data_IF_185458637050
#
_entry.id   IF_185458637050
#
_cell.length_a   1.000
_cell.length_b   1.000
_cell.length_c   1.000
_cell.angle_alpha   90.00
_cell.angle_beta   90.00
_cell.angle_gamma   90.00
#
_symmetry.space_group_name_H-M   'P 1'
#
loop_
_entity.id
_entity.type
_entity.pdbx_description
1 polymer ?
#
# COMPACT_ATOMS: atom_id res chain seq x y z
N UNK A 1 -18.26 -23.86 -6.60
CA UNK A 1 -16.99 -23.52 -7.06
C UNK A 1 -16.56 -21.97 -6.64
N UNK A 2 -16.43 -21.55 -5.58
CA UNK A 2 -15.82 -19.84 -5.31
C UNK A 2 -14.91 -19.17 -6.27
N UNK A 3 -14.55 -18.59 -7.57
CA UNK A 3 -13.87 -18.19 -7.76
C UNK A 3 -13.15 -16.99 -7.03
N UNK A 4 -11.64 -17.85 -7.06
CA UNK A 4 -10.65 -17.31 -5.69
C UNK A 4 -10.26 -16.58 -6.65
N UNK A 5 -10.05 -15.25 -5.66
CA UNK A 5 -9.54 -13.68 -6.66
C UNK A 5 -8.74 -13.70 -8.40
N UNK A 6 -9.31 -13.11 -8.86
CA UNK A 6 -9.28 -13.04 -10.38
C UNK A 6 -7.96 -11.98 -10.23
N UNK A 7 -7.26 -11.68 -9.47
CA UNK A 7 -6.46 -10.70 -9.58
C UNK A 7 -4.97 -12.06 -9.57
N UNK A 8 -4.75 -12.78 -8.81
CA UNK A 8 -4.22 -13.86 -8.62
C UNK A 8 -3.83 -14.73 -10.01
N UNK A 9 -5.12 -14.98 -10.94
CA UNK A 9 -5.19 -15.85 -11.82
C UNK A 9 -4.88 -14.99 -13.26
N UNK A 10 -4.98 -13.17 -13.17
CA UNK A 10 -4.21 -12.91 -14.17
C UNK A 10 -2.63 -12.46 -14.39
N UNK A 11 -2.47 -12.56 -13.08
CA UNK A 11 -0.76 -12.51 -13.03
C UNK A 11 -0.12 -14.10 -13.26
N UNK A 12 -0.45 -14.82 -13.04
CA UNK A 12 -0.10 -16.14 -13.62
C UNK A 12 0.08 -16.41 -15.36
N UNK A 13 -0.48 -15.49 -16.11
CA UNK A 13 0.07 -15.84 -17.79
C UNK A 13 1.09 -15.60 -18.10
N UNK A 14 1.55 -14.74 -17.39
CA UNK A 14 2.40 -13.77 -18.56
C UNK A 14 4.12 -13.58 -18.20
N UNK A 15 4.53 -14.31 -17.29
CA UNK A 15 6.19 -14.51 -16.99
C UNK A 15 7.09 -15.30 -17.58
N UNK A 16 7.09 -15.61 -18.67
CA UNK A 16 8.45 -16.20 -19.04
C UNK A 16 8.87 -14.93 -20.13
N UNK A 17 10.08 -13.90 -20.57
CA UNK A 17 11.21 -14.46 -19.68
C UNK A 17 12.27 -13.05 -19.86
N UNK A 18 11.87 -12.69 -18.90
CA UNK A 18 12.61 -11.15 -18.47
C UNK A 18 13.27 -11.20 -16.84
N UNK A 19 13.41 -12.28 -16.82
CA UNK A 19 14.36 -12.36 -14.94
C UNK A 19 15.73 -11.73 -15.50
N UNK A 20 16.09 -11.99 -16.32
CA UNK A 20 17.18 -11.36 -16.20
C UNK A 20 17.38 -9.99 -16.46
N UNK A 21 16.79 -9.25 -17.25
CA UNK A 21 16.87 -7.68 -16.92
C UNK A 21 16.16 -7.39 -15.86
N UNK A 22 15.80 -7.68 -15.12
CA UNK A 22 14.86 -6.76 -14.24
C UNK A 22 15.89 -7.11 -12.92
N UNK A 23 16.92 -7.99 -13.12
CA UNK A 23 18.31 -7.89 -12.11
C UNK A 23 19.31 -7.01 -12.35
N UNK A 24 19.52 -7.20 -13.52
CA UNK A 24 20.47 -5.91 -14.41
C UNK A 24 20.16 -4.43 -13.95
N UNK A 25 18.46 -4.23 -14.09
CA UNK A 25 18.24 -2.70 -14.27
C UNK A 25 18.90 -2.13 -12.40
N UNK A 26 18.17 -3.09 -11.13
CA UNK A 26 18.48 -2.82 -10.44
C UNK A 26 19.82 -2.39 -9.95
N UNK A 27 21.02 -3.85 -10.50
CA UNK A 27 22.18 -3.32 -10.18
C UNK A 27 22.67 -2.53 -10.84
N UNK A 28 21.96 -1.68 -12.26
CA UNK A 28 22.67 -0.88 -12.89
C UNK A 28 22.50 0.67 -12.04
N UNK A 29 21.29 0.69 -11.09
CA UNK A 29 20.95 1.82 -10.35
C UNK A 29 22.03 1.98 -9.30
N UNK A 30 22.01 0.79 -8.52
CA UNK A 30 23.55 0.78 -7.73
C UNK A 30 24.72 0.83 -7.73
N UNK A 31 24.79 0.67 -9.10
CA UNK A 31 25.89 1.43 -9.61
C UNK A 31 26.26 2.45 -10.28
N UNK A 32 25.15 3.12 -10.61
CA UNK A 32 24.93 4.73 -10.84
C UNK A 32 25.31 5.42 -9.69
N UNK A 33 25.23 5.07 -8.61
CA UNK A 33 25.19 6.16 -7.19
C UNK A 33 26.48 5.80 -6.95
N UNK A 34 27.58 4.92 -7.09
CA UNK A 34 28.62 5.00 -6.96
C UNK A 34 29.92 5.72 -7.54
N UNK A 35 29.43 5.97 -8.32
CA UNK A 35 30.31 7.13 -9.30
C UNK A 35 30.69 8.70 -9.31
N UNK A 36 30.25 9.06 -8.08
CA UNK A 36 30.11 10.76 -7.99
C UNK A 36 30.70 10.60 -6.96
N UNK A 37 31.95 11.51 -6.97
CA UNK A 37 33.15 11.90 -6.06
C UNK A 37 32.17 13.27 -5.28
N UNK A 38 32.19 13.40 -4.11
CA UNK A 38 32.61 13.88 -2.85
C UNK A 38 32.08 15.45 -3.13
N UNK A 39 30.70 15.43 -2.31
CA UNK A 39 29.74 16.66 -1.36
C UNK A 39 28.75 15.69 -0.18
N UNK A 40 28.67 16.03 0.72
CA UNK A 40 27.88 15.32 1.86
C UNK A 40 26.91 14.74 0.94
N UNK A 41 26.95 13.48 0.40
CA UNK A 41 25.85 12.43 -0.04
C UNK A 41 25.62 11.90 1.09
N UNK A 42 23.90 12.08 1.76
CA UNK A 42 23.25 11.50 2.50
C UNK A 42 23.12 9.66 1.79
N UNK A 43 23.86 9.18 2.88
CA UNK A 43 23.77 7.25 2.87
C UNK A 43 22.70 6.47 1.97
N UNK A 44 22.15 6.34 0.98
CA UNK A 44 21.66 5.65 0.65
C UNK A 44 20.98 4.64 1.70
N UNK A 45 19.74 4.24 1.80
CA UNK A 45 19.18 3.36 2.76
C UNK A 45 18.33 2.20 2.16
N UNK A 46 18.74 1.22 2.54
CA UNK A 46 17.91 0.10 2.11
C UNK A 46 17.18 -0.70 3.38
N UNK A 47 15.80 -0.77 3.01
CA UNK A 47 15.04 -0.88 3.98
C UNK A 47 13.87 -2.02 3.61
N UNK A 48 12.46 -2.34 4.03
CA UNK A 48 11.83 -3.07 3.44
C UNK A 48 10.99 -3.90 4.59
N UNK A 49 10.24 -4.72 4.33
CA UNK A 49 9.95 -6.43 5.32
C UNK A 49 9.81 -7.63 4.30
N UNK A 50 10.21 -8.35 5.14
CA UNK A 50 10.34 -9.96 5.06
C UNK A 50 8.83 -10.47 5.74
N UNK A 51 7.93 -10.85 4.75
CA UNK A 51 6.66 -11.49 5.86
C UNK A 51 6.18 -13.30 5.22
N UNK A 52 5.89 -13.53 6.40
CA UNK A 52 5.27 -15.04 5.88
C UNK A 52 3.53 -14.94 6.10
N UNK A 53 2.85 -15.26 5.95
CA UNK A 53 1.38 -14.79 5.97
C UNK A 53 0.65 -16.56 5.73
N UNK A 54 -0.56 -16.55 6.27
CA UNK A 54 -1.64 -17.66 6.45
C UNK A 54 -2.95 -17.19 6.27
N UNK A 55 -3.92 -17.29 5.39
CA UNK A 55 -5.45 -17.15 5.19
C UNK A 55 -5.63 -18.55 5.12
N UNK A 56 -6.72 -18.30 6.17
CA UNK A 56 -7.51 -19.81 6.11
C UNK A 56 -8.99 -19.10 5.48
N UNK A 57 -9.31 -19.64 4.38
CA UNK A 57 -11.17 -19.36 3.85
C UNK A 57 -11.96 -20.29 3.80
N UNK A 58 -13.09 -20.48 4.25
CA UNK A 58 -13.79 -21.34 3.89
C UNK A 58 -13.37 -23.14 4.34
N UNK A 59 -12.11 -23.31 4.65
CA UNK A 59 -11.90 -24.32 5.48
C UNK A 59 -10.88 -24.88 4.77
N UNK A 60 -9.91 -23.43 3.87
CA UNK A 60 -8.70 -23.92 2.66
C UNK A 60 -8.08 -22.93 3.18
N UNK A 61 -6.69 -22.95 3.16
CA UNK A 61 -5.31 -22.50 4.03
C UNK A 61 -4.45 -21.91 2.60
N UNK A 62 -4.36 -20.99 2.50
CA UNK A 62 -3.34 -20.60 1.82
C UNK A 62 -2.44 -19.85 2.63
N UNK A 63 -1.16 -19.91 1.75
CA UNK A 63 0.33 -19.29 2.31
C UNK A 63 1.14 -18.54 1.20
N UNK A 64 1.33 -17.49 2.02
CA UNK A 64 2.15 -16.37 1.11
C UNK A 64 3.29 -15.79 2.01
N UNK A 65 4.48 -15.86 1.51
CA UNK A 65 5.95 -15.94 1.60
C UNK A 65 6.15 -14.32 0.91
N UNK A 66 6.87 -13.36 1.54
CA UNK A 66 6.84 -11.99 0.53
C UNK A 66 8.32 -11.32 1.17
N UNK A 67 8.48 -10.59 0.43
CA UNK A 67 9.55 -9.98 0.82
C UNK A 67 9.80 -8.93 -0.13
N UNK A 68 9.32 -7.60 0.93
CA UNK A 68 9.10 -5.92 0.06
C UNK A 68 10.25 -5.00 0.21
N UNK A 69 11.67 -5.24 -0.86
CA UNK A 69 12.55 -4.57 -0.41
C UNK A 69 12.19 -2.80 -0.75
N UNK A 70 12.83 -1.48 0.07
CA UNK A 70 12.94 -0.19 -0.30
C UNK A 70 13.94 0.02 -0.76
N UNK A 71 14.71 1.03 -1.58
CA UNK A 71 15.46 1.58 -1.62
C UNK A 71 15.25 3.12 -1.87
N UNK A 72 16.27 3.47 -1.07
CA UNK A 72 16.06 5.51 -0.98
C UNK A 72 17.56 5.52 -1.02
N UNK A 73 17.94 6.76 -2.25
CA UNK A 73 18.92 7.15 -3.01
C UNK A 73 18.93 8.47 -2.68
N UNK A 74 19.43 9.23 -1.89
CA UNK A 74 19.25 11.15 -1.83
C UNK A 74 20.62 11.21 -3.24
N UNK A 75 20.81 11.87 -4.00
CA UNK A 75 21.03 11.87 -4.75
C UNK A 75 21.89 14.10 -4.96
N UNK A 76 22.63 14.17 -4.51
CA UNK A 76 22.75 15.95 -3.58
C UNK A 76 21.53 16.68 -2.57
N UNK A 77 21.44 17.33 -2.63
CA UNK A 77 20.16 17.97 -1.98
C UNK A 77 18.68 18.03 -2.19
N UNK A 78 18.54 18.10 -3.10
CA UNK A 78 17.18 18.33 -3.63
C UNK A 78 16.52 17.10 -4.65
N UNK A 79 17.34 15.92 -4.82
CA UNK A 79 16.63 14.34 -5.57
C UNK A 79 16.91 13.47 -4.29
N UNK A 80 15.77 12.64 -4.55
CA UNK A 80 15.78 11.29 -4.14
C UNK A 80 15.19 10.33 -5.02
N UNK A 81 15.74 9.10 -5.19
CA UNK A 81 15.53 8.49 -6.21
C UNK A 81 15.24 6.99 -4.70
N UNK A 82 13.42 6.68 -5.42
CA UNK A 82 13.06 5.77 -4.03
C UNK A 82 12.60 4.46 -5.59
N UNK A 83 12.79 3.38 -4.80
CA UNK A 83 12.07 2.39 -5.38
C UNK A 83 11.33 1.34 -4.40
N UNK A 84 10.39 0.65 -4.50
CA UNK A 84 9.76 -0.61 -3.85
C UNK A 84 9.79 -1.35 -4.85
N UNK A 85 10.00 -3.21 -4.89
CA UNK A 85 9.99 -3.75 -5.35
C UNK A 85 9.08 -4.89 -4.34
N UNK A 86 8.11 -5.71 -5.04
CA UNK A 86 7.75 -7.60 -4.51
C UNK A 86 8.17 -8.70 -5.38
N UNK A 87 8.21 -9.48 -3.99
CA UNK A 87 8.71 -10.68 -4.29
C UNK A 87 8.02 -11.49 -3.63
N UNK A 88 6.31 -12.22 -4.18
CA UNK A 88 5.99 -13.36 -3.21
C UNK A 88 5.62 -14.33 -4.16
N UNK A 89 5.31 -15.55 -3.12
CA UNK A 89 4.51 -16.79 -3.52
C UNK A 89 3.32 -17.20 -3.11
N UNK A 90 2.64 -17.12 -4.00
CA UNK A 90 1.20 -17.89 -3.45
C UNK A 90 1.26 -19.30 -3.47
N UNK A 91 0.86 -20.19 -2.18
CA UNK A 91 0.20 -21.61 -2.02
C UNK A 91 -1.36 -21.47 -2.45
N UNK A 92 -2.10 -22.29 -3.12
CA UNK A 92 -3.26 -21.94 -2.56
C UNK A 92 -3.61 -23.33 -2.75
N UNK A 93 -4.37 -23.87 -2.19
CA UNK A 93 -5.12 -25.39 -2.20
C UNK A 93 -5.72 -25.58 -3.26
N UNK A 94 -5.46 -26.78 -3.97
CA UNK A 94 -6.29 -27.63 -5.37
C UNK A 94 -6.90 -28.75 -5.05
N UNK A 95 -6.90 -28.90 -6.02
CA UNK A 95 -7.85 -31.08 -6.34
C UNK A 95 -6.70 -31.85 -6.33
N UNK A 96 -5.70 -31.49 -6.59
CA UNK A 96 -4.33 -32.03 -6.15
C UNK A 96 -3.27 -31.65 -5.23
N UNK A 97 -3.96 -31.13 -4.16
CA UNK A 97 -2.53 -30.37 -3.30
C UNK A 97 -2.41 -28.81 -3.74
N UNK A 98 -1.56 -28.23 -3.10
CA UNK A 98 -1.32 -26.78 -3.64
C UNK A 98 -0.96 -26.54 -4.78
N UNK A 99 -1.67 -25.23 -5.58
CA UNK A 99 -0.99 -24.66 -6.86
C UNK A 99 -0.24 -23.70 -6.24
N UNK A 100 0.78 -23.74 -6.82
CA UNK A 100 1.96 -22.67 -6.83
C UNK A 100 1.90 -21.46 -8.05
N UNK A 101 2.02 -20.15 -7.42
CA UNK A 101 2.14 -19.19 -7.97
C UNK A 101 2.80 -17.70 -7.98
N UNK A 102 4.14 -17.50 -8.27
CA UNK A 102 4.82 -16.29 -7.97
C UNK A 102 4.79 -14.73 -8.86
N UNK A 103 5.22 -13.69 -7.60
CA UNK A 103 5.29 -12.51 -8.79
C UNK A 103 6.70 -11.83 -7.95
N UNK A 104 7.31 -11.23 -9.24
CA UNK A 104 8.42 -10.49 -8.82
C UNK A 104 8.11 -9.05 -9.94
N UNK A 105 8.17 -8.14 -8.92
CA UNK A 105 8.10 -6.95 -10.24
C UNK A 105 8.42 -5.64 -9.20
N UNK A 106 8.39 -4.53 -9.93
CA UNK A 106 8.81 -3.24 -9.20
C UNK A 106 7.18 -2.52 -8.83
N UNK A 107 7.32 -2.06 -7.24
CA UNK A 107 6.14 -1.42 -6.91
C UNK A 107 5.98 -0.22 -7.38
N UNK A 108 7.44 0.49 -7.39
CA UNK A 108 7.23 1.60 -8.37
C UNK A 108 8.47 2.19 -7.80
N UNK A 109 8.88 3.20 -9.29
CA UNK A 109 10.41 3.51 -8.93
C UNK A 109 10.48 5.15 -9.34
N UNK A 110 10.60 5.88 -8.92
CA UNK A 110 10.27 7.35 -8.97
C UNK A 110 11.61 8.10 -8.47
N UNK A 111 11.82 9.58 -9.02
CA UNK A 111 12.68 10.53 -9.19
C UNK A 111 11.75 11.77 -8.20
N UNK A 112 12.51 12.24 -7.07
CA UNK A 112 11.39 13.03 -6.19
C UNK A 112 12.52 14.38 -6.12
N UNK A 113 12.04 15.41 -6.88
CA UNK A 113 12.89 16.63 -7.42
C UNK A 113 12.16 17.46 -6.29
N UNK A 114 12.79 18.19 -5.36
CA UNK A 114 12.22 19.34 -4.45
C UNK A 114 13.19 20.43 -4.68
N UNK A 115 11.93 21.28 -5.95
CA UNK A 115 12.27 22.35 -6.59
C UNK A 115 11.98 23.55 -5.99
N UNK A 116 11.65 23.64 -4.75
CA UNK A 116 11.10 24.48 -3.53
C UNK A 116 10.88 24.33 -2.51
N UNK A 117 10.70 24.74 -1.30
CA UNK A 117 10.06 24.02 -0.14
C UNK A 117 8.92 23.80 0.15
N UNK A 118 7.95 24.51 -0.70
CA UNK A 118 6.53 23.64 -0.94
C UNK A 118 6.04 23.19 -1.91
N UNK A 119 7.21 22.82 -3.07
CA UNK A 119 7.14 22.13 -4.51
C UNK A 119 8.02 20.67 -4.64
N UNK A 120 7.58 19.71 -4.30
CA UNK A 120 7.95 18.59 -5.09
C UNK A 120 7.45 18.05 -6.48
N UNK A 121 8.44 17.70 -7.62
CA UNK A 121 8.46 17.23 -8.57
C UNK A 121 8.79 15.77 -8.79
N UNK A 122 7.28 14.57 -8.77
CA UNK A 122 7.94 13.67 -8.62
C UNK A 122 7.92 12.89 -10.50
N UNK A 123 9.01 12.05 -10.97
CA UNK A 123 8.58 12.03 -12.46
C UNK A 123 9.36 10.21 -11.97
N UNK A 124 8.37 9.42 -13.26
CA UNK A 124 8.50 7.53 -12.88
C UNK A 124 7.73 7.07 -13.06
N UNK A 125 7.64 5.70 -12.35
CA UNK A 125 6.15 4.83 -11.94
C UNK A 125 6.19 4.98 -10.56
N UNK A 126 4.84 5.75 -9.83
CA UNK A 126 4.46 5.97 -8.72
C UNK A 126 3.64 5.45 -8.10
N UNK A 127 2.93 5.40 -6.90
CA UNK A 127 1.99 4.90 -6.33
C UNK A 127 0.94 6.21 -6.93
N UNK A 128 -0.46 5.68 -7.14
CA UNK A 128 -1.43 6.92 -7.53
C UNK A 128 -2.12 7.33 -6.26
N UNK A 129 -1.69 8.86 -5.93
CA UNK A 129 -2.50 9.06 -4.45
C UNK A 129 -3.86 9.77 -4.82
N UNK A 130 -4.45 8.30 -4.88
CA UNK A 130 -5.77 8.45 -4.39
C UNK A 130 -6.47 7.98 -3.01
N UNK A 131 -7.11 8.46 -2.64
CA UNK A 131 -6.95 8.12 -1.18
C UNK A 131 -5.90 7.78 -0.37
N UNK A 132 -5.59 7.26 0.87
CA UNK A 132 -4.57 6.78 1.48
C UNK A 132 -3.92 5.69 2.18
N UNK A 133 -5.15 4.38 1.74
CA UNK A 133 -4.50 3.24 1.95
C UNK A 133 -3.24 2.76 0.83
N UNK A 134 -3.28 2.97 -0.13
CA UNK A 134 -1.94 2.74 -1.41
C UNK A 134 -0.90 3.26 -1.00
N UNK A 135 -0.74 4.29 -0.96
CA UNK A 135 0.78 5.46 -0.48
C UNK A 135 0.89 4.85 0.62
N UNK A 136 0.09 5.15 1.98
CA UNK A 136 0.57 4.98 3.26
C UNK A 136 0.67 3.66 3.87
N UNK A 137 -0.65 2.60 3.50
CA UNK A 137 -0.90 1.22 4.36
C UNK A 137 -0.60 0.25 3.95
N UNK A 138 -0.34 0.46 2.63
CA UNK A 138 0.07 -0.72 1.91
C UNK A 138 1.13 -1.65 2.09
N UNK A 139 2.13 -1.46 2.49
CA UNK A 139 3.83 -1.86 3.01
C UNK A 139 3.17 -2.87 3.63
N UNK A 140 3.65 -4.33 3.88
CA UNK A 140 3.33 -6.03 4.57
C UNK A 140 3.85 -4.87 6.07
N UNK A 141 5.03 -4.09 6.22
CA UNK A 141 6.05 -4.10 7.76
C UNK A 141 4.98 -2.46 8.32
N UNK A 142 3.49 -2.25 8.05
CA UNK A 142 2.93 -0.96 8.16
C UNK A 142 1.27 -1.39 8.54
N UNK A 143 0.95 -2.03 7.72
CA UNK A 143 -0.32 -2.76 7.94
C UNK A 143 -0.31 -3.26 9.13
N UNK A 144 -1.47 -3.19 9.93
CA UNK A 144 -2.42 -3.83 10.91
C UNK A 144 -2.77 -4.91 10.77
N UNK A 145 -3.06 -4.97 9.20
CA UNK A 145 -4.33 -6.98 8.95
C UNK A 145 -3.61 -7.09 7.67
N UNK A 146 -3.96 -8.14 7.89
CA UNK A 146 -2.94 -8.89 6.62
C UNK A 146 -3.77 -8.83 4.75
N UNK A 147 -5.14 -8.62 5.01
CA UNK A 147 -5.66 -8.30 4.08
C UNK A 147 -5.99 -6.50 3.73
N UNK A 148 -5.63 -6.17 2.69
CA UNK A 148 -6.26 -4.79 2.58
C UNK A 148 -7.77 -4.60 2.60
N UNK A 149 -8.36 -3.80 2.54
CA UNK A 149 -9.77 -2.90 2.21
C UNK A 149 -10.49 -3.19 1.38
N UNK A 150 -11.85 -4.36 1.55
CA UNK A 150 -12.37 -4.15 -0.42
C UNK A 150 -12.83 -3.34 -0.93
N UNK A 151 -12.42 -1.94 -0.62
CA UNK A 151 -12.15 -1.20 -1.64
C UNK A 151 -11.00 -0.18 -1.51
N UNK A 152 -10.46 0.09 -2.37
CA UNK A 152 -9.59 1.24 -2.40
C UNK A 152 -9.03 1.37 -3.39
N UNK A 153 -8.12 2.15 -3.83
CA UNK A 153 -7.81 3.26 -5.32
C UNK A 153 -7.45 1.87 -5.55
N UNK A 154 -6.49 0.64 -5.50
CA UNK A 154 -5.92 -0.23 -6.16
C UNK A 154 -6.95 -1.51 -6.99
N UNK A 155 -8.32 -1.25 -6.50
CA UNK A 155 -9.32 -1.95 -6.68
C UNK A 155 -10.28 -1.00 -7.76
N UNK A 156 -10.00 -0.15 -7.35
CA UNK A 156 -11.49 1.22 -8.35
C UNK A 156 -10.98 1.47 -9.62
N UNK A 157 -9.01 1.73 -9.85
CA UNK A 157 -8.33 2.86 -10.47
C UNK A 157 -7.18 1.62 -10.98
N UNK A 158 -7.70 0.55 -11.31
CA UNK A 158 -6.74 -0.57 -11.83
C UNK A 158 -5.72 -1.40 -11.05
N UNK A 159 -4.03 -1.04 -11.60
CA UNK A 159 -3.14 -1.25 -10.92
C UNK A 159 -2.75 -0.55 -9.55
N UNK A 160 -3.53 0.73 -9.06
CA UNK A 160 -3.10 1.23 -8.63
C UNK A 160 -1.54 2.13 -8.52
N UNK A 161 -1.00 1.91 -9.72
CA UNK A 161 0.40 2.75 -9.89
C UNK A 161 -0.11 3.53 -11.55
N UNK A 162 0.60 4.86 -11.32
CA UNK A 162 1.17 5.72 -12.15
C UNK A 162 2.37 5.42 -13.27
N UNK A 163 2.50 5.67 -14.79
CA UNK A 163 3.83 5.84 -14.97
C UNK A 163 3.55 7.98 -15.55
N UNK A 164 4.07 8.64 -14.91
CA UNK A 164 4.32 9.88 -15.62
C UNK A 164 5.04 10.99 -14.67
N UNK A 165 4.30 11.71 -13.99
CA UNK A 165 4.66 12.58 -13.09
C UNK A 165 3.57 13.59 -11.99
N UNK A 166 3.87 13.80 -11.09
CA UNK A 166 3.04 14.15 -9.85
C UNK A 166 3.77 15.22 -9.19
N UNK A 167 3.04 16.05 -9.20
CA UNK A 167 3.58 17.47 -8.50
C UNK A 167 2.80 17.52 -6.74
N UNK A 168 3.50 17.45 -5.77
CA UNK A 168 3.32 17.44 -4.50
C UNK A 168 4.07 18.33 -3.56
N UNK A 169 2.96 18.74 -2.38
CA UNK A 169 3.46 19.71 -1.61
C UNK A 169 2.45 20.61 -0.33
N UNK A 170 3.20 21.40 0.15
CA UNK A 170 2.18 21.82 1.00
C UNK A 170 1.46 23.75 0.42
N UNK A 171 0.60 23.84 0.36
CA UNK A 171 0.16 25.13 -0.52
C UNK A 171 0.11 25.74 0.87
N UNK A 172 -0.42 25.66 2.32
CA UNK A 172 -0.17 26.50 3.92
C UNK A 172 0.38 25.71 4.79
N UNK A 173 0.94 26.39 5.22
CA UNK A 173 2.07 25.72 6.82
C UNK A 173 1.81 27.04 7.56
N UNK A 174 1.07 26.39 8.68
CA UNK A 174 0.71 27.38 10.10
C UNK A 174 0.92 26.18 10.75
N UNK A 175 1.28 27.15 12.55
CA UNK A 175 1.17 26.52 13.24
C UNK A 175 -0.32 25.37 13.84
N UNK A 176 -1.11 26.02 13.63
CA UNK A 176 -2.37 25.30 13.84
C UNK A 176 -2.66 24.39 13.01
N UNK A 177 -2.52 24.50 11.07
CA UNK A 177 -3.23 23.96 10.25
C UNK A 177 -1.99 24.05 9.39
N UNK A 178 -2.09 23.19 8.37
CA UNK A 178 -1.40 22.90 7.08
C UNK A 178 -2.59 22.39 5.79
N UNK A 179 -2.14 22.71 5.14
CA UNK A 179 -2.63 22.24 3.47
C UNK A 179 -1.85 21.63 2.45
N UNK A 180 -2.26 20.17 2.53
CA UNK A 180 -1.40 19.26 1.85
C UNK A 180 -2.08 19.14 -0.05
N UNK A 181 -1.28 19.54 -0.80
CA UNK A 181 -1.85 18.80 -2.18
C UNK A 181 -0.82 17.89 -3.17
N UNK A 182 -1.33 16.90 -3.87
CA UNK A 182 -1.13 16.18 -5.17
C UNK A 182 -1.66 16.40 -6.12
N UNK A 183 -1.33 16.25 -6.98
CA UNK A 183 -1.78 16.34 -8.25
C UNK A 183 -0.86 15.04 -9.12
N UNK A 184 -1.35 14.27 -10.20
CA UNK A 184 -0.59 13.36 -10.76
C UNK A 184 -1.36 13.40 -12.76
N UNK A 185 -0.65 13.18 -13.19
CA UNK A 185 -1.00 12.61 -14.66
C UNK A 185 -0.25 11.07 -15.31
N UNK A 186 -0.54 10.11 -15.47
CA UNK A 186 -0.08 8.91 -15.74
C UNK A 186 -0.32 9.26 -17.11
N UNK A 187 0.61 8.17 -18.00
CA UNK A 187 0.73 8.03 -19.03
C UNK A 187 0.00 5.99 -19.13
N UNK A 188 -0.69 5.95 -20.19
CA UNK A 188 -0.49 4.61 -20.70
C UNK A 188 0.95 3.92 -21.09
N UNK A 189 0.76 2.83 -19.81
CA UNK A 189 2.02 1.68 -20.42
C UNK A 189 1.38 0.50 -20.34
N UNK A 190 1.63 -0.18 -21.58
CA UNK A 190 1.66 -2.09 -21.69
C UNK A 190 2.93 -2.53 -21.20
N UNK A 191 3.82 -2.42 -20.31
CA UNK A 191 5.10 -2.73 -20.37
C UNK A 191 4.34 -3.65 -18.85
N UNK A 192 4.84 -4.71 -18.97
CA UNK A 192 4.58 -5.58 -17.73
C UNK A 192 5.12 -5.20 -15.96
N UNK A 193 6.57 -4.33 -16.58
CA UNK A 193 7.19 -4.27 -15.33
C UNK A 193 6.75 -2.75 -15.13
N UNK A 194 5.63 -1.94 -15.35
CA UNK A 194 5.54 -0.49 -15.31
C UNK A 194 4.15 -0.71 -16.30
N UNK A 195 2.80 -1.72 -16.20
CA UNK A 195 1.58 -1.51 -16.62
C UNK A 195 1.42 -0.15 -15.90
N UNK A 196 0.44 0.76 -16.62
CA UNK A 196 -0.44 2.11 -15.84
C UNK A 196 -1.74 2.24 -16.92
N UNK A 197 -2.78 2.47 -16.13
CA UNK A 197 -3.55 3.21 -17.20
C UNK A 197 -3.45 4.60 -16.91
N UNK A 198 -4.42 5.48 -18.58
CA UNK A 198 -3.69 7.10 -19.03
C UNK A 198 -4.94 7.59 -18.10
N UNK A 199 -4.50 8.23 -16.74
CA UNK A 199 -5.75 8.63 -15.61
C UNK A 199 -5.36 10.44 -15.47
N UNK A 200 -5.78 11.07 -14.39
CA UNK A 200 -5.72 12.41 -14.24
C UNK A 200 -6.10 12.44 -12.47
N UNK A 201 -5.62 13.52 -11.67
CA UNK A 201 -6.34 13.51 -10.65
C UNK A 201 -5.36 14.54 -9.83
N UNK A 202 -6.30 14.19 -8.48
CA UNK A 202 -5.67 14.77 -7.56
C UNK A 202 -5.72 14.67 -5.97
N UNK A 203 -5.32 15.08 -4.98
CA UNK A 203 -5.66 15.02 -3.23
C UNK A 203 -5.38 16.39 -2.89
N UNK A 204 -5.93 16.29 -1.90
CA UNK A 204 -6.05 17.66 -1.01
C UNK A 204 -6.18 16.96 0.33
N UNK A 205 -5.29 17.52 1.37
CA UNK A 205 -5.63 17.28 2.57
C UNK A 205 -5.35 18.57 3.64
N UNK A 206 -6.10 18.58 4.84
CA UNK A 206 -6.14 19.71 5.84
C UNK A 206 -5.71 18.68 7.10
N UNK A 207 -4.88 19.23 7.35
CA UNK A 207 -4.34 18.67 8.88
C UNK A 207 -4.46 19.84 9.83
N UNK A 208 -4.28 19.14 10.97
CA UNK A 208 -4.36 19.45 12.31
C UNK A 208 -3.67 19.78 13.36
N UNK A 209 -2.69 20.18 13.48
CA UNK A 209 -1.65 19.48 14.32
C UNK A 209 -2.02 19.19 15.59
N UNK A 210 -2.50 20.36 16.38
CA UNK A 210 -2.92 20.03 17.57
C UNK A 210 -3.93 18.85 17.94
N UNK A 211 -4.85 19.18 17.22
CA UNK A 211 -5.84 17.94 17.13
C UNK A 211 -5.73 16.06 16.43
N UNK A 212 -3.99 16.53 15.89
CA UNK A 212 -3.53 15.67 15.27
C UNK A 212 -4.53 14.83 14.59
N UNK A 213 -5.10 15.56 13.24
CA UNK A 213 -6.34 15.49 12.57
C UNK A 213 -6.46 15.53 11.02
N UNK A 214 -6.19 14.58 10.35
CA UNK A 214 -5.64 15.03 8.78
C UNK A 214 -7.41 14.38 8.37
N UNK A 215 -7.89 15.40 7.49
CA UNK A 215 -8.84 15.03 6.63
C UNK A 215 -8.42 15.38 5.58
N UNK A 216 -9.30 14.94 3.99
CA UNK A 216 -8.95 14.99 3.16
C UNK A 216 -10.04 14.13 2.09
N UNK A 217 -9.46 14.98 0.83
CA UNK A 217 -10.80 14.45 -0.61
C UNK A 217 -9.76 14.46 -1.62
N UNK A 218 -10.15 13.23 -2.70
CA UNK A 218 -9.43 12.55 -3.49
C UNK A 218 -10.35 12.79 -4.54
N UNK A 219 -9.85 13.45 -5.83
CA UNK A 219 -10.35 13.07 -7.23
C UNK A 219 -9.59 12.72 -8.21
N UNK A 220 -10.29 11.27 -9.06
CA UNK A 220 -9.06 10.71 -10.32
C UNK A 220 -10.04 10.77 -11.53
N UNK A 221 -9.80 10.81 -13.09
CA UNK A 221 -10.40 10.35 -14.25
C UNK A 221 -9.53 9.58 -14.80
N UNK A 222 -10.14 8.16 -15.28
CA UNK A 222 -9.69 7.70 -16.73
C UNK A 222 -9.71 8.27 -17.57
N UNK A 223 -8.71 8.73 -18.25
CA UNK A 223 -8.34 9.43 -19.65
C UNK A 223 -8.48 8.79 -20.64
N UNK A 224 -9.18 7.16 -20.47
CA UNK A 224 -9.14 5.88 -21.71
C UNK A 224 -10.09 5.19 -21.44
N UNK A 225 -10.58 4.64 -22.64
CA UNK A 225 -12.09 3.71 -22.14
C UNK A 225 -13.22 4.78 -21.86
N UNK A 226 -14.19 4.05 -20.99
CA UNK A 226 -15.19 4.80 -20.38
C UNK A 226 -15.16 6.43 -19.90
N UNK A 227 -14.00 6.83 -19.88
CA UNK A 227 -13.20 8.44 -18.81
C UNK A 227 -14.08 8.23 -17.51
N UNK A 228 -14.07 7.55 -17.07
CA UNK A 228 -14.95 7.01 -15.80
C UNK A 228 -13.92 7.81 -14.29
N UNK A 229 -14.83 8.37 -13.58
CA UNK A 229 -14.81 9.40 -12.59
C UNK A 229 -14.29 8.33 -11.02
N UNK A 230 -13.34 8.97 -10.72
CA UNK A 230 -13.05 8.42 -9.20
C UNK A 230 -13.51 9.61 -7.86
N UNK A 231 -14.01 9.30 -6.57
CA UNK A 231 -13.93 10.13 -5.71
C UNK A 231 -13.78 9.53 -4.48
N UNK A 232 -13.10 10.14 -3.65
CA UNK A 232 -12.57 9.53 -2.63
C UNK A 232 -12.83 10.62 -1.18
N UNK A 233 -12.79 10.43 -0.54
CA UNK A 233 -12.39 11.07 1.38
C UNK A 233 -11.96 10.16 1.97
N UNK A 234 -11.17 11.11 2.80
CA UNK A 234 -10.31 10.05 3.65
C UNK A 234 -10.42 10.90 5.38
N UNK A 235 -10.11 10.39 6.58
CA UNK A 235 -9.97 11.22 7.85
C UNK A 235 -8.74 9.79 8.54
N UNK A 236 -8.14 10.32 9.24
CA UNK A 236 -6.74 9.88 9.45
C UNK A 236 -6.99 10.72 11.49
N UNK A 237 -7.19 10.31 12.35
CA UNK A 237 -7.07 10.83 13.43
C UNK A 237 -6.02 10.17 14.56
N UNK A 238 -5.27 10.97 15.15
CA UNK A 238 -4.88 10.27 16.47
C UNK A 238 -4.78 10.87 17.40
N UNK A 239 -5.96 11.13 18.74
CA UNK A 239 -6.34 12.16 19.66
C UNK A 239 -5.01 12.22 20.36
N UNK A 240 -4.71 13.47 20.71
CA UNK A 240 -3.69 13.80 21.84
C UNK A 240 -3.86 12.74 23.02
N UNK A 241 -2.93 12.36 24.07
CA UNK A 241 -3.15 12.16 24.88
C UNK A 241 -3.90 10.75 25.17
N UNK A 242 -3.95 9.74 24.02
CA UNK A 242 -4.80 9.03 23.50
C UNK A 242 -3.76 7.87 22.97
N UNK A 243 -3.88 6.38 22.94
CA UNK A 243 -2.99 5.23 22.17
C UNK A 243 -3.63 5.08 21.10
N UNK A 244 -4.78 5.72 20.90
CA UNK A 244 -5.87 5.62 19.77
C UNK A 244 -5.60 5.90 18.63
N UNK A 245 -5.48 5.15 17.52
CA UNK A 245 -6.03 5.51 16.29
C UNK A 245 -6.53 5.37 15.58
N UNK A 246 -7.90 6.28 14.76
CA UNK A 246 -8.70 6.26 14.03
C UNK A 246 -8.38 6.09 12.46
N UNK A 247 -8.68 5.49 11.47
CA UNK A 247 -8.22 5.71 9.88
C UNK A 247 -9.71 5.62 9.05
N UNK A 248 -9.86 6.50 8.14
CA UNK A 248 -10.89 6.10 7.10
C UNK A 248 -11.36 6.40 5.98
N UNK A 249 -11.49 5.44 4.60
CA UNK A 249 -11.62 6.25 3.76
C UNK A 249 -12.92 5.70 3.32
N UNK A 250 -13.78 6.75 2.12
CA UNK A 250 -14.25 6.29 1.63
C UNK A 250 -14.14 6.57 -0.25
N UNK A 251 -14.55 5.23 -0.77
CA UNK A 251 -14.04 5.99 -2.02
C UNK A 251 -15.20 5.19 -3.22
N UNK A 252 -15.59 5.80 -4.32
CA UNK A 252 -16.30 5.26 -5.42
C UNK A 252 -15.61 6.10 -6.62
N UNK A 253 -16.10 4.52 -7.90
CA UNK A 253 -15.95 4.85 -8.88
C UNK A 253 -17.68 4.61 -9.39
N UNK A 254 -17.52 4.23 -10.89
CA UNK A 254 -18.63 4.07 -11.44
C UNK A 254 -19.16 2.55 -11.55
N UNK A 255 -18.69 1.63 -11.08
CA UNK A 255 -18.50 0.61 -10.92
C UNK A 255 -18.75 -0.11 -9.43
N UNK A 256 -18.71 0.40 -8.45
CA UNK A 256 -18.66 0.67 -7.28
C UNK A 256 -18.12 1.25 -6.59
N UNK A 257 -18.80 1.45 -4.57
CA UNK A 257 -18.45 2.15 -3.50
C UNK A 257 -18.38 1.35 -2.55
N UNK A 258 -17.67 2.57 -1.30
CA UNK A 258 -17.20 1.80 -0.43
C UNK A 258 -16.32 2.56 0.66
N UNK A 259 -16.54 1.80 1.71
CA UNK A 259 -15.74 2.78 2.84
C UNK A 259 -14.85 1.42 3.63
N UNK A 260 -14.29 1.85 4.59
CA UNK A 260 -13.16 1.43 5.79
C UNK A 260 -12.83 2.22 6.71
N UNK A 261 -13.53 1.79 8.04
CA UNK A 261 -12.79 2.66 9.38
C UNK A 261 -12.21 1.60 10.45
N UNK A 262 -10.70 1.97 10.50
CA UNK A 262 -9.90 0.86 11.26
C UNK A 262 -9.63 2.18 12.11
N UNK A 263 -9.81 1.59 13.45
CA UNK A 263 -9.02 2.04 14.77
C UNK A 263 -8.02 1.19 15.41
N UNK A 264 -6.94 0.98 15.60
CA UNK A 264 -5.91 0.11 16.69
C UNK A 264 -5.64 1.04 17.65
N UNK A 265 -5.41 0.24 18.83
CA UNK A 265 -5.26 1.07 20.27
C UNK A 265 -3.29 0.30 20.22
N UNK A 266 -2.91 1.75 20.36
CA UNK A 266 -1.00 1.10 20.71
C UNK A 266 -1.16 1.13 22.16
N UNK A 267 -0.45 -0.38 22.53
CA UNK A 267 -0.92 -0.74 24.31
C UNK A 267 0.85 -0.16 24.79
N UNK A 268 1.61 0.65 24.21
CA UNK A 268 2.48 0.74 24.43
C UNK A 268 2.52 1.96 25.43
N UNK A 269 0.90 2.66 25.45
CA UNK A 269 0.64 3.68 26.47
C UNK A 269 0.95 2.90 28.31
N UNK A 270 0.52 1.56 28.03
CA UNK A 270 0.60 1.05 29.44
C UNK A 270 1.93 0.16 29.73
N UNK A 271 3.13 1.04 29.81
CA UNK A 271 4.41 0.01 30.32
C UNK A 271 5.84 0.18 28.69
N UNK A 272 5.00 0.75 27.69
CA UNK A 272 6.02 0.68 26.71
C UNK A 272 6.03 -0.78 25.93
N UNK A 273 7.06 -0.95 25.23
CA UNK A 273 7.51 -2.04 24.38
C UNK A 273 7.75 -3.26 25.17
N UNK A 274 8.48 -2.90 26.28
CA UNK A 274 9.51 -3.50 27.65
C UNK A 274 8.70 -4.61 28.14
N UNK A 275 7.27 -3.64 28.40
CA UNK A 275 6.00 -4.65 28.90
C UNK A 275 5.56 -5.30 28.26
N UNK A 276 5.21 -6.90 28.62
CA UNK A 276 4.44 -7.76 27.55
C UNK A 276 2.94 -6.97 27.17
N UNK A 277 2.01 -6.51 27.89
CA UNK A 277 1.14 -5.82 27.62
C UNK A 277 1.17 -4.33 26.69
N UNK A 278 2.48 -3.81 26.47
CA UNK A 278 3.05 -2.86 25.87
C UNK A 278 3.10 -3.26 24.53
N UNK A 279 3.40 -4.39 24.20
CA UNK A 279 3.81 -5.32 23.17
C UNK A 279 1.95 -5.47 21.98
N UNK A 280 1.08 -5.45 22.66
CA UNK A 280 0.01 -5.33 21.98
C UNK A 280 -0.68 -4.69 21.26
N UNK A 281 -1.32 -4.80 20.50
CA UNK A 281 -1.47 -4.06 19.16
C UNK A 281 -2.80 -4.15 18.66
N UNK A 282 -4.01 -4.38 19.35
CA UNK A 282 -5.50 -4.20 19.22
C UNK A 282 -5.97 -3.53 18.15
N UNK A 283 -6.69 -4.39 17.00
CA UNK A 283 -7.51 -3.86 16.32
C UNK A 283 -8.59 -4.15 14.99
N UNK A 284 -9.31 -2.67 14.73
CA UNK A 284 -10.95 -3.25 14.11
C UNK A 284 -11.23 -2.56 13.30
N UNK A 285 -11.53 -3.24 11.85
CA UNK A 285 -11.62 -2.86 11.19
C UNK A 285 -13.05 -3.25 10.57
N UNK A 286 -14.22 -2.08 10.27
CA UNK A 286 -15.48 -2.40 9.87
C UNK A 286 -15.45 -1.51 8.17
N UNK A 287 -16.06 -2.55 7.24
CA UNK A 287 -15.46 -2.42 5.90
C UNK A 287 -16.34 -2.70 5.02
N UNK A 288 -17.22 -1.85 3.91
CA UNK A 288 -18.77 -2.29 2.97
C UNK A 288 -18.17 -2.22 1.93
N UNK A 289 -18.42 -2.78 1.04
CA UNK A 289 -18.86 -2.68 -0.77
C UNK A 289 -19.63 -2.72 -1.37
N UNK A 290 -20.28 -1.21 -2.18
CA UNK A 290 -21.50 -1.91 -2.75
C UNK A 290 -21.34 -2.25 -4.21
N UNK A 291 -21.40 -2.68 -4.88
CA UNK A 291 -21.25 -2.98 -6.19
C UNK A 291 -22.47 -2.68 -7.10
N UNK A 292 -22.10 -1.45 -8.23
CA UNK A 292 -23.37 -0.98 -8.82
C UNK A 292 -23.60 -1.39 -9.87
N UNK A 293 -22.28 -1.69 -10.81
CA UNK A 293 -22.17 -2.64 -11.80
C UNK A 293 -21.17 -4.05 -12.17
N UNK A 294 -21.76 -5.30 -12.25
CA UNK A 294 -21.50 -6.81 -12.18
C UNK A 294 -20.38 -7.13 -13.24
N UNK A 295 -20.52 -6.18 -14.11
CA UNK A 295 -19.69 -6.34 -15.74
C UNK A 295 -18.57 -6.09 -15.29
N UNK A 296 -17.94 -5.49 -14.42
CA UNK A 296 -16.75 -4.47 -14.50
C UNK A 296 -15.37 -5.34 -13.66
N UNK A 297 -14.40 -5.36 -14.47
CA UNK A 297 -13.10 -6.70 -13.83
C UNK A 297 -12.41 -5.45 -13.71
N UNK A 298 -13.13 -5.25 -11.82
CA UNK A 298 -12.25 -4.83 -11.18
C UNK A 298 -11.58 -5.59 -10.10
N UNK A 299 -10.83 -5.57 -8.91
CA UNK A 299 -10.68 -6.33 -7.75
C UNK A 299 -11.39 -6.00 -6.52
N UNK A 300 -12.68 -5.28 -6.75
CA UNK A 300 -13.95 -4.76 -5.91
C UNK A 300 -14.24 -6.23 -6.07
N UNK A 301 -15.18 -6.93 -5.12
CA UNK A 301 -16.36 -7.88 -4.72
C UNK A 301 -17.02 -7.22 -5.36
N UNK A 302 -17.73 -8.30 -6.43
CA UNK A 302 -18.34 -8.41 -7.14
C UNK A 302 -20.17 -8.60 -6.93
N UNK A 303 -20.55 -8.85 -5.28
CA UNK A 303 -21.65 -8.46 -4.84
C UNK A 303 -21.36 -7.80 -3.68
N UNK A 304 -22.48 -7.44 -3.10
CA UNK A 304 -22.51 -6.02 -2.45
C UNK A 304 -21.49 -7.14 -0.77
N UNK A 305 -21.35 -6.58 -0.19
CA UNK A 305 -20.04 -7.25 0.70
C UNK A 305 -19.96 -6.45 1.90
N UNK A 306 -20.17 -6.81 3.12
CA UNK A 306 -19.65 -6.30 4.36
C UNK A 306 -18.82 -7.13 5.09
N UNK A 307 -17.68 -6.67 5.61
CA UNK A 307 -16.53 -7.46 6.45
C UNK A 307 -16.18 -6.55 7.54
N UNK A 308 -16.35 -7.52 8.97
CA UNK A 308 -15.91 -6.89 10.08
C UNK A 308 -14.30 -7.50 10.62
N UNK A 309 -13.15 -6.90 11.14
CA UNK A 309 -11.86 -7.60 11.00
C UNK A 309 -11.79 -7.37 12.23
N UNK A 310 -11.51 -8.51 13.24
CA UNK A 310 -10.71 -8.37 14.60
C UNK A 310 -9.42 -8.57 14.44
N UNK A 311 -8.84 -7.53 14.63
CA UNK A 311 -7.15 -8.14 14.54
C UNK A 311 -6.37 -8.09 16.08
N UNK A 312 -5.23 -8.32 16.51
CA UNK A 312 -4.58 -8.88 17.68
C UNK A 312 -2.89 -8.59 17.09
N UNK A 313 -2.13 -7.68 16.97
CA UNK A 313 -0.74 -7.17 16.61
C UNK A 313 -0.19 -7.54 18.03
N UNK A 314 1.33 -8.12 17.90
CA UNK A 314 2.69 -8.46 18.99
C UNK A 314 3.66 -8.36 18.39
N UNK A 315 4.06 -6.96 19.04
CA UNK A 315 5.43 -6.57 18.38
C UNK A 315 6.64 -7.17 19.38
N UNK A 316 7.28 -7.91 18.85
CA UNK A 316 8.65 -8.61 19.03
C UNK A 316 9.95 -7.14 19.40
N UNK A 317 10.51 -8.07 19.87
CA UNK A 317 11.88 -7.04 19.57
C UNK A 317 12.39 -6.98 18.24
N UNK A 318 13.46 -6.35 17.91
CA UNK A 318 14.24 -6.35 16.24
C UNK A 318 13.19 -5.97 15.36
N UNK A 319 12.07 -5.20 15.60
CA UNK A 319 11.09 -4.85 14.67
C UNK A 319 10.31 -6.25 13.57
N UNK A 320 10.12 -6.82 14.62
CA UNK A 320 9.05 -8.32 13.97
C UNK A 320 8.19 -8.20 14.69
N UNK A 321 6.94 -8.12 14.21
CA UNK A 321 5.63 -8.31 14.49
C UNK A 321 5.02 -9.26 13.81
N UNK A 322 4.75 -10.22 15.05
CA UNK A 322 3.56 -10.96 14.89
C UNK A 322 1.86 -10.64 14.57
N UNK A 323 1.50 -10.65 13.57
CA UNK A 323 -0.14 -10.24 13.15
C UNK A 323 -0.79 -11.90 13.12
N UNK A 324 -2.01 -11.65 13.89
CA UNK A 324 -3.14 -12.69 14.01
C UNK A 324 -4.82 -12.00 13.94
N UNK A 325 -5.19 -12.63 12.48
CA UNK A 325 -6.89 -12.06 12.45
C UNK A 325 -7.81 -12.26 12.39
N UNK A 326 -9.38 -12.29 12.54
CA UNK A 326 -10.19 -13.45 12.52
C UNK A 326 -11.65 -12.10 11.69
N UNK A 327 -12.00 -12.29 10.50
CA UNK A 327 -12.94 -11.32 9.69
C UNK A 327 -14.21 -12.61 9.67
N UNK A 328 -14.98 -11.96 9.49
CA UNK A 328 -16.26 -12.47 9.76
C UNK A 328 -17.07 -11.67 8.27
N UNK A 329 -17.12 -12.07 7.00
CA UNK A 329 -17.76 -11.54 6.21
C UNK A 329 -18.76 -11.81 5.44
N UNK A 330 -19.87 -11.22 5.42
CA UNK A 330 -21.69 -11.44 5.00
C UNK A 330 -21.97 -10.92 3.44
N UNK A 331 -22.30 -11.65 2.60
CA UNK A 331 -22.46 -11.08 1.23
C UNK A 331 -23.56 -11.89 0.60
N UNK A 332 -24.45 -11.80 -0.48
CA UNK A 332 -25.75 -12.77 -0.97
C UNK A 332 -24.53 -13.76 -1.46
N UNK A 333 -23.62 -13.90 -2.34
CA UNK A 333 -22.68 -15.47 -2.14
C UNK A 333 -22.63 -16.29 -0.92
N UNK A 334 -23.09 -15.80 -0.01
CA UNK A 334 -22.62 -16.82 1.21
C UNK A 334 -21.67 -15.94 2.23
N UNK A 335 -21.74 -16.45 3.85
CA UNK A 335 -20.84 -15.27 4.65
C UNK A 335 -20.31 -17.08 4.96
N UNK A 336 -18.71 -15.90 5.20
CA UNK A 336 -17.19 -16.58 5.41
C UNK A 336 -17.02 -15.87 6.50
N UNK A 337 -15.92 -17.27 7.21
CA UNK A 337 -15.11 -16.50 8.33
C UNK A 337 -13.25 -17.18 7.80
N UNK A 338 -12.98 -15.92 8.02
CA UNK A 338 -11.39 -15.65 7.64
C UNK A 338 -10.39 -15.89 8.56
N UNK A 339 -9.75 -16.48 8.83
CA UNK A 339 -8.63 -16.69 9.23
C UNK A 339 -6.92 -16.34 9.25
N UNK A 340 -6.27 -15.41 9.86
CA UNK A 340 -5.07 -14.80 9.23
C UNK A 340 -4.37 -14.96 10.33
N UNK A 341 -3.04 -15.48 10.03
CA UNK A 341 -2.04 -15.12 10.80
C UNK A 341 -0.53 -14.98 10.22
N UNK A 342 0.30 -14.11 10.85
CA UNK A 342 1.61 -13.68 9.61
C UNK A 342 2.26 -13.49 10.73
N UNK A 343 3.82 -13.70 10.29
CA UNK A 343 5.16 -12.75 10.36
C UNK A 343 5.52 -12.03 10.04
N UNK A 344 5.85 -10.80 10.41
CA UNK A 344 6.64 -9.31 9.43
C UNK A 344 7.75 -9.42 10.57
N UNK A 345 9.04 -9.51 9.66
CA UNK A 345 10.37 -8.61 9.64
C UNK A 345 10.75 -7.95 9.01
N UNK A 346 10.82 -6.42 9.82
CA UNK A 346 10.98 -5.09 9.02
C UNK A 346 13.15 -5.28 8.94
N UNK A 347 13.43 -4.37 8.55
CA UNK A 347 14.66 -4.89 8.02
C UNK A 347 14.94 -3.26 7.50
N UNK A 348 16.43 -2.25 7.84
CA UNK A 348 16.76 -1.11 7.42
C UNK A 348 18.41 -1.39 7.65
N UNK A 349 18.83 -1.17 6.42
CA UNK A 349 20.38 -1.13 6.66
C UNK A 349 21.02 0.42 5.54
N UNK A 350 22.01 0.96 6.20
CA UNK A 350 22.69 2.08 5.71
C UNK A 350 23.61 1.03 4.14
N UNK A 351 23.12 1.70 3.34
CA UNK A 351 24.02 0.76 1.96
C UNK A 351 25.42 1.04 1.99
N UNK A 352 26.03 2.05 2.65
CA UNK A 352 27.59 2.57 2.57
C UNK A 352 27.15 3.09 4.07
N UNK A 353 28.31 2.38 4.75
CA UNK A 353 29.48 3.03 6.32
C UNK A 353 30.37 3.18 5.10
N UNK A 354 30.63 4.75 5.39
CA UNK A 354 31.67 5.89 4.36
C UNK A 354 32.77 5.57 5.63
N UNK A 355 33.73 4.98 5.14
CA UNK A 355 35.21 5.24 5.88
C UNK A 355 35.39 6.11 6.13
#
# INVERSE_FOLDING_TARGET
MANLDPMLYQISKSIYPNMARSVITVSAIVILCTTGNGLAQETPLISGGVGFFSSTFGGNTSYLPIIEPLIAAPIGKNLLVESRAALLESFTPSTNGYSHSHFIGLTYLQGDFTAVPHLTVVGGSFLLPFGTYNERLSPIWISNLQDGPLIQSLGLMGTGVGLGGELRGSAISRPHYSISYTTWFSARSGNEQFNSQRSAGGRVSLYLPERRLEIGGSYGRSLQGTHENFEGAHVWWEPANTALRLRSEYDRGEHAQGYWIEADYRSQAFGGLNSWIGRFEPVFRMQQSFRIDTSASDSVPLVNTQRADFGLDYNLPHNTRILTSYSRQFSSAGDVNIWETGIVYRFLFPAWKGK
#
